data_IF_739363351313
#
_entry.id   IF_739363351313
#
_cell.length_a   1.000
_cell.length_b   1.000
_cell.length_c   1.000
_cell.angle_alpha   90.00
_cell.angle_beta   90.00
_cell.angle_gamma   90.00
#
_symmetry.space_group_name_H-M   'P 1'
#
loop_
_entity.id
_entity.type
_entity.pdbx_description
1 polymer ?
#
# COMPACT_ATOMS: atom_id res chain seq x y z
N UNK A 1 9.24 -56.79 50.73
CA UNK A 1 8.14 -56.88 49.36
C UNK A 1 8.16 -55.01 49.41
N UNK A 2 9.02 -54.46 48.10
CA UNK A 2 8.74 -53.44 47.56
C UNK A 2 9.57 -52.84 46.30
N UNK A 3 10.26 -53.81 45.64
CA UNK A 3 11.23 -53.50 44.90
C UNK A 3 11.10 -53.70 43.43
N UNK A 4 9.51 -54.38 43.42
CA UNK A 4 9.20 -55.11 42.28
C UNK A 4 8.12 -54.17 41.31
N UNK A 5 7.50 -53.42 42.35
CA UNK A 5 6.37 -52.65 42.43
C UNK A 5 6.85 -50.67 41.20
N UNK A 6 8.15 -50.48 41.95
CA UNK A 6 8.48 -49.31 41.78
C UNK A 6 9.15 -49.25 39.83
N UNK A 7 9.20 -50.37 39.71
CA UNK A 7 9.89 -50.93 38.13
C UNK A 7 8.62 -51.58 36.92
N UNK A 8 7.50 -51.51 37.14
CA UNK A 8 6.24 -51.33 36.69
C UNK A 8 5.74 -50.39 36.16
N UNK A 9 5.71 -49.34 37.20
CA UNK A 9 5.09 -47.87 36.97
C UNK A 9 5.89 -46.62 36.38
N UNK A 10 7.15 -47.17 35.97
CA UNK A 10 8.07 -46.28 35.73
C UNK A 10 7.87 -46.19 33.83
N UNK A 11 7.59 -47.58 33.61
CA UNK A 11 7.65 -47.84 32.00
C UNK A 11 6.69 -46.33 31.64
N UNK A 12 5.22 -47.00 31.78
CA UNK A 12 3.82 -46.00 31.71
C UNK A 12 4.38 -44.54 31.35
N UNK A 13 5.05 -44.30 33.07
CA UNK A 13 5.16 -42.97 32.71
C UNK A 13 6.18 -42.35 32.27
N UNK A 14 7.04 -43.36 31.86
CA UNK A 14 8.18 -42.22 30.62
C UNK A 14 7.60 -42.23 29.39
N UNK A 15 6.28 -43.21 29.06
CA UNK A 15 5.69 -43.32 27.89
C UNK A 15 4.46 -42.03 27.70
N UNK A 16 4.21 -42.12 28.89
CA UNK A 16 3.41 -41.07 29.22
C UNK A 16 4.24 -39.58 28.88
N UNK A 17 5.41 -39.22 29.59
CA UNK A 17 5.94 -38.01 29.42
C UNK A 17 6.27 -37.88 27.61
N UNK A 18 6.85 -38.80 27.20
CA UNK A 18 6.83 -38.98 25.64
C UNK A 18 6.34 -38.51 24.49
N UNK A 19 4.84 -38.38 24.83
CA UNK A 19 4.23 -38.35 24.59
C UNK A 19 3.37 -36.49 24.77
N UNK A 20 3.93 -36.05 25.72
CA UNK A 20 3.63 -34.60 26.22
C UNK A 20 4.50 -33.69 25.80
N UNK A 21 5.37 -34.38 24.53
CA UNK A 21 6.61 -33.27 24.08
C UNK A 21 5.99 -32.42 23.41
N UNK A 22 6.04 -31.14 23.85
CA UNK A 22 5.42 -30.12 22.61
C UNK A 22 5.87 -30.17 21.71
N UNK A 23 5.43 -30.41 21.07
CA UNK A 23 5.69 -30.11 19.38
C UNK A 23 5.98 -29.14 18.94
N UNK A 24 7.72 -28.05 18.87
CA UNK A 24 8.21 -27.04 18.26
C UNK A 24 7.36 -26.75 17.34
N UNK A 25 6.07 -26.18 17.47
CA UNK A 25 5.51 -25.66 15.49
C UNK A 25 6.41 -24.17 15.57
N UNK A 26 7.10 -24.73 14.67
CA UNK A 26 7.75 -23.53 13.61
C UNK A 26 6.83 -22.50 13.43
N UNK A 27 7.00 -21.45 14.07
CA UNK A 27 5.79 -20.37 13.37
C UNK A 27 6.60 -20.14 12.21
N UNK A 28 5.65 -19.65 11.54
CA UNK A 28 5.98 -19.19 10.30
C UNK A 28 6.66 -17.82 9.85
N UNK A 29 7.86 -18.05 9.41
CA UNK A 29 9.07 -17.01 9.63
C UNK A 29 8.77 -15.45 8.90
N UNK A 30 7.67 -15.33 8.33
CA UNK A 30 6.98 -14.90 7.51
C UNK A 30 6.79 -13.58 8.53
N UNK A 31 7.09 -12.13 8.73
CA UNK A 31 6.08 -11.53 9.56
C UNK A 31 4.83 -11.05 8.61
N UNK A 32 3.71 -11.45 8.97
CA UNK A 32 2.30 -11.01 8.90
C UNK A 32 2.47 -10.12 8.15
N UNK A 33 2.72 -8.59 8.32
CA UNK A 33 2.74 -7.57 7.47
C UNK A 33 3.31 -7.48 6.08
N UNK A 34 4.47 -8.43 5.89
CA UNK A 34 4.60 -8.53 4.72
C UNK A 34 4.20 -9.28 3.43
N UNK A 35 3.43 -10.63 4.42
CA UNK A 35 2.29 -11.64 3.81
C UNK A 35 1.52 -10.45 3.11
N UNK A 36 0.69 -9.53 4.39
CA UNK A 36 0.02 -8.78 3.63
C UNK A 36 0.01 -7.78 2.51
N UNK A 37 1.44 -7.26 2.74
CA UNK A 37 1.98 -6.22 1.65
C UNK A 37 1.83 -7.36 0.05
N UNK A 38 2.56 -8.65 0.09
CA UNK A 38 2.80 -9.14 -1.03
C UNK A 38 1.16 -9.85 -1.71
N UNK A 39 0.38 -9.90 -0.69
CA UNK A 39 -0.83 -10.82 -0.87
C UNK A 39 -2.13 -10.67 -1.18
N UNK A 40 -2.52 -9.24 -0.64
CA UNK A 40 -3.58 -8.40 0.23
C UNK A 40 -3.59 -7.57 -1.22
N UNK A 41 -4.71 -7.16 -1.82
CA UNK A 41 -5.23 -5.91 -2.58
C UNK A 41 -5.08 -4.77 -1.66
N UNK A 42 -4.09 -3.73 -2.27
CA UNK A 42 -4.09 -2.56 -1.67
C UNK A 42 -5.35 -1.87 -1.79
N UNK A 43 -5.51 -0.66 -0.90
CA UNK A 43 -6.67 -0.05 -0.86
C UNK A 43 -6.41 0.98 -2.27
N UNK A 44 -7.87 0.93 -2.74
CA UNK A 44 -8.16 2.03 -4.37
C UNK A 44 -8.49 3.44 -3.80
N UNK A 45 -7.37 4.53 -4.21
CA UNK A 45 -8.43 5.75 -4.31
C UNK A 45 -9.40 5.60 -4.79
N UNK A 46 -10.56 6.72 -4.72
CA UNK A 46 -11.91 6.36 -6.14
C UNK A 46 -11.42 7.97 -6.18
N UNK A 47 -12.20 7.63 -8.03
CA UNK A 47 -11.36 8.97 -8.48
C UNK A 47 -12.77 8.76 -9.25
N UNK A 48 -13.68 10.35 -9.50
CA UNK A 48 -15.25 10.39 -9.71
C UNK A 48 -14.91 11.44 -10.51
N UNK A 49 -15.47 11.35 -11.89
CA UNK A 49 -15.74 12.11 -13.21
C UNK A 49 -16.81 12.69 -13.29
N UNK A 50 -17.56 13.44 -13.02
CA UNK A 50 -18.72 14.26 -13.35
C UNK A 50 -18.68 14.70 -14.49
N UNK A 51 -19.77 14.58 -15.24
CA UNK A 51 -19.98 15.22 -16.25
C UNK A 51 -21.54 15.41 -16.98
N UNK A 52 -21.99 16.05 -17.68
CA UNK A 52 -23.40 16.08 -18.28
C UNK A 52 -23.44 15.38 -19.56
N UNK A 53 -23.75 14.65 -19.85
CA UNK A 53 -23.84 13.80 -21.39
C UNK A 53 -22.78 13.07 -21.79
N UNK A 54 -22.17 13.25 -23.17
CA UNK A 54 -21.52 12.16 -23.52
C UNK A 54 -19.90 13.14 -23.43
N UNK A 55 -18.73 12.68 -23.16
CA UNK A 55 -17.47 12.57 -23.11
C UNK A 55 -16.86 13.50 -24.10
N UNK A 56 -16.29 14.49 -24.30
CA UNK A 56 -15.74 15.12 -25.60
C UNK A 56 -14.34 13.82 -25.73
N UNK A 57 -13.76 13.23 -27.31
CA UNK A 57 -12.95 13.49 -27.29
C UNK A 57 -11.74 13.53 -26.62
N UNK A 58 -11.44 14.56 -26.33
CA UNK A 58 -10.31 14.89 -25.47
C UNK A 58 -10.54 14.43 -24.17
N UNK A 59 -11.57 14.46 -23.42
CA UNK A 59 -11.81 13.92 -22.32
C UNK A 59 -11.57 12.50 -22.30
N UNK A 60 -12.68 11.88 -23.61
CA UNK A 60 -11.82 10.49 -23.65
C UNK A 60 -10.93 9.86 -23.55
N UNK A 61 -9.68 10.58 -24.40
CA UNK A 61 -8.52 9.87 -24.68
C UNK A 61 -7.68 10.59 -22.77
N UNK A 62 -8.23 11.71 -22.09
CA UNK A 62 -7.57 11.80 -21.04
C UNK A 62 -7.91 10.52 -19.61
N UNK A 63 -9.35 10.63 -19.92
CA UNK A 63 -9.81 9.39 -19.29
C UNK A 63 -9.10 8.07 -19.27
N UNK A 64 -8.59 7.50 -20.54
CA UNK A 64 -7.93 6.53 -21.14
C UNK A 64 -6.29 6.65 -20.78
N UNK A 65 -5.89 7.91 -20.59
CA UNK A 65 -4.56 7.87 -19.79
C UNK A 65 -4.24 7.57 -18.06
N UNK A 66 -5.47 7.58 -17.84
CA UNK A 66 -5.58 7.27 -16.19
C UNK A 66 -6.32 6.40 -16.19
N UNK A 67 -7.21 5.25 -16.73
CA UNK A 67 -7.81 4.21 -16.49
C UNK A 67 -6.49 2.87 -16.50
N UNK A 68 -6.76 2.70 -15.29
CA UNK A 68 -5.64 1.69 -14.99
C UNK A 68 -5.20 0.40 -16.00
N UNK A 69 -3.83 0.74 -16.52
CA UNK A 69 -3.86 -0.46 -17.12
C UNK A 69 -3.29 -1.56 -16.51
N UNK A 70 -3.73 -2.58 -17.18
CA UNK A 70 -3.57 -3.92 -15.91
C UNK A 70 -1.62 -4.20 -15.36
N UNK A 71 -1.77 -4.54 -14.25
CA UNK A 71 -0.53 -4.67 -13.27
C UNK A 71 1.01 -4.31 -14.37
N UNK A 72 1.04 -4.08 -14.82
CA UNK A 72 2.46 -4.07 -15.92
C UNK A 72 3.32 -3.08 -15.87
N UNK A 73 2.17 -2.02 -15.63
CA UNK A 73 3.56 -0.69 -15.87
C UNK A 73 2.75 -0.25 -14.19
N UNK A 74 3.80 -0.18 -13.34
CA UNK A 74 3.57 0.65 -12.13
C UNK A 74 3.55 1.95 -12.09
N UNK A 75 3.47 2.44 -12.94
CA UNK A 75 3.27 3.85 -13.45
C UNK A 75 2.28 4.22 -12.78
N UNK A 76 0.68 3.61 -12.79
CA UNK A 76 -0.51 4.45 -12.76
C UNK A 76 -0.90 3.99 -10.71
N UNK A 77 -1.34 5.40 -10.63
CA UNK A 77 -1.68 5.21 -9.44
C UNK A 77 -2.49 4.06 -9.11
N UNK A 78 -2.70 3.76 -7.78
CA UNK A 78 -3.86 2.59 -7.50
C UNK A 78 -4.84 3.51 -7.02
N UNK A 79 -5.69 3.52 -8.07
CA UNK A 79 -6.84 4.13 -8.24
C UNK A 79 -8.45 3.17 -8.84
N UNK A 80 -9.33 3.74 -8.49
CA UNK A 80 -10.84 3.15 -9.45
C UNK A 80 -11.14 4.12 -9.60
N UNK A 81 -11.93 4.02 -10.69
CA UNK A 81 -12.72 5.84 -11.29
C UNK A 81 -13.92 5.14 -11.78
N UNK A 82 -14.58 6.20 -11.46
CA UNK A 82 -15.97 6.33 -11.27
C UNK A 82 -16.54 7.29 -12.38
N UNK A 83 -17.15 6.83 -13.53
CA UNK A 83 -18.09 7.86 -14.44
C UNK A 83 -19.31 8.05 -14.19
N UNK A 84 -19.66 9.25 -13.98
CA UNK A 84 -20.96 9.93 -13.24
C UNK A 84 -21.29 10.99 -14.76
N UNK A 85 -22.27 10.25 -14.95
CA UNK A 85 -23.34 11.03 -16.03
C UNK A 85 -24.26 11.52 -15.03
N UNK A 86 -24.60 12.71 -14.51
CA UNK A 86 -25.35 13.38 -13.97
C UNK A 86 -26.99 13.43 -14.74
N UNK A 87 -27.21 13.36 -16.05
CA UNK A 87 -27.86 13.38 -16.94
C UNK A 87 -28.46 11.56 -17.47
N UNK A 88 -28.07 11.02 -16.76
CA UNK A 88 -28.55 9.57 -16.69
C UNK A 88 -28.83 9.12 -15.10
N UNK A 89 -28.95 8.02 -14.32
CA UNK A 89 -29.09 7.90 -13.39
C UNK A 89 -27.99 6.99 -12.59
N UNK A 90 -27.29 7.95 -12.11
CA UNK A 90 -25.71 7.58 -11.88
C UNK A 90 -26.06 7.67 -10.15
N UNK A 91 -25.26 6.56 -9.18
CA UNK A 91 -25.76 6.05 -7.96
C UNK A 91 -25.95 7.75 -7.30
N UNK A 92 -26.76 7.13 -6.16
CA UNK A 92 -27.01 8.58 -5.35
C UNK A 92 -25.69 9.28 -4.56
N UNK A 93 -25.43 8.30 -4.20
CA UNK A 93 -23.96 8.56 -3.07
C UNK A 93 -23.72 9.88 -3.83
N UNK A 94 -23.38 9.31 -5.41
CA UNK A 94 -21.94 10.72 -6.15
C UNK A 94 -22.95 11.93 -6.52
N UNK A 95 -24.36 12.04 -6.55
CA UNK A 95 -25.69 12.70 -7.17
C UNK A 95 -25.37 13.77 -5.92
N UNK A 96 -25.73 13.15 -4.60
CA UNK A 96 -25.64 13.73 -3.36
C UNK A 96 -24.57 14.94 -3.27
N UNK A 97 -23.23 13.84 -3.35
CA UNK A 97 -21.72 14.82 -2.87
C UNK A 97 -21.94 15.69 -3.64
N UNK A 98 -22.19 15.63 -5.27
CA UNK A 98 -21.98 16.60 -6.62
C UNK A 98 -23.11 17.99 -6.20
N UNK A 99 -24.21 17.50 -6.02
CA UNK A 99 -25.23 18.87 -5.52
C UNK A 99 -24.35 19.66 -4.02
N UNK A 100 -24.01 19.03 -2.93
CA UNK A 100 -23.41 20.16 -2.11
C UNK A 100 -22.06 20.50 -2.62
N UNK A 101 -21.34 19.72 -3.01
CA UNK A 101 -19.56 20.16 -3.59
C UNK A 101 -19.46 21.34 -4.76
N UNK A 102 -20.52 20.92 -6.01
CA UNK A 102 -20.02 21.26 -7.30
C UNK A 102 -20.30 22.77 -7.62
N UNK A 103 -18.90 23.06 -8.12
CA UNK A 103 -18.51 24.48 -8.44
C UNK A 103 -19.52 25.11 -8.89
N UNK A 104 -19.58 26.63 -8.70
CA UNK A 104 -20.76 27.77 -8.98
C UNK A 104 -20.87 27.76 -10.53
N UNK A 105 -19.83 27.98 -11.35
CA UNK A 105 -19.98 27.51 -12.79
C UNK A 105 -19.37 26.12 -12.84
N UNK A 106 -19.98 25.59 -13.65
CA UNK A 106 -19.30 24.01 -14.27
C UNK A 106 -19.64 24.39 -15.92
N UNK A 107 -18.56 23.82 -16.06
CA UNK A 107 -19.07 23.75 -17.92
C UNK A 107 -17.51 22.04 -18.11
N UNK A 108 -18.73 21.13 -18.66
CA UNK A 108 -17.26 20.03 -19.24
C UNK A 108 -17.59 19.15 -18.23
N UNK A 109 -16.14 18.73 -18.12
CA UNK A 109 -16.30 17.53 -17.15
C UNK A 109 -15.78 18.55 -15.50
N UNK A 110 -15.54 17.12 -14.38
CA UNK A 110 -15.07 17.68 -13.18
C UNK A 110 -14.47 16.57 -12.53
N UNK A 111 -13.41 16.70 -12.09
CA UNK A 111 -12.85 15.31 -11.04
C UNK A 111 -12.61 15.64 -10.15
N UNK A 112 -13.25 14.72 -8.76
CA UNK A 112 -12.51 14.31 -7.21
C UNK A 112 -11.95 13.07 -7.30
N UNK A 113 -10.89 13.45 -6.53
CA UNK A 113 -10.64 12.30 -5.99
C UNK A 113 -10.39 11.94 -4.45
N UNK A 114 -10.96 11.07 -4.20
CA UNK A 114 -11.12 10.86 -2.52
C UNK A 114 -9.94 9.26 -2.14
N UNK A 115 -10.49 9.30 -0.94
CA UNK A 115 -9.54 8.55 0.01
C UNK A 115 -10.30 7.09 -0.42
N UNK A 116 -8.96 6.31 -0.01
CA UNK A 116 -10.19 4.75 -0.28
C UNK A 116 -11.43 4.98 0.75
N UNK A 117 -12.16 3.78 -0.15
CA UNK A 117 -13.70 3.53 0.69
C UNK A 117 -13.33 3.22 1.97
N UNK A 118 -12.18 1.91 1.96
CA UNK A 118 -12.13 1.41 3.86
C UNK A 118 -11.75 3.28 5.01
N UNK A 119 -11.36 3.99 4.42
CA UNK A 119 -11.32 5.25 4.85
C UNK A 119 -12.73 5.90 5.59
N UNK A 120 -13.98 5.67 5.17
CA UNK A 120 -15.09 6.37 5.20
C UNK A 120 -15.23 7.67 5.16
N UNK A 121 -14.07 8.35 4.45
CA UNK A 121 -13.45 9.70 4.48
C UNK A 121 -14.52 9.81 3.04
N UNK A 122 -15.34 11.38 3.36
CA UNK A 122 -16.12 11.65 2.28
C UNK A 122 -15.20 13.17 1.42
N UNK A 123 -14.61 13.68 2.38
CA UNK A 123 -13.75 14.79 1.72
C UNK A 123 -12.83 14.51 0.68
N UNK A 124 -12.75 15.10 -0.35
CA UNK A 124 -12.17 14.56 -1.42
C UNK A 124 -10.29 15.00 -0.87
N UNK A 125 -9.52 14.72 -1.73
CA UNK A 125 -8.14 14.81 -1.35
C UNK A 125 -8.02 16.15 -2.20
N UNK A 126 -8.34 16.33 -3.63
CA UNK A 126 -8.99 17.23 -4.44
C UNK A 126 -9.68 16.72 -5.78
N UNK A 127 -10.59 18.40 -5.89
CA UNK A 127 -11.68 18.47 -7.06
C UNK A 127 -11.07 19.54 -7.74
N UNK A 128 -11.69 19.22 -9.21
CA UNK A 128 -11.36 20.44 -10.03
C UNK A 128 -11.73 19.82 -11.62
N UNK A 129 -11.62 20.85 -12.60
CA UNK A 129 -11.87 20.77 -14.10
C UNK A 129 -10.77 19.60 -14.24
N UNK A 130 -11.56 18.93 -15.03
CA UNK A 130 -11.26 17.17 -15.64
C UNK A 130 -10.49 18.05 -17.09
N UNK A 131 -8.54 18.02 -16.51
CA UNK A 131 -7.84 18.55 -17.59
C UNK A 131 -6.63 18.16 -17.69
N UNK A 132 -6.01 17.90 -19.02
CA UNK A 132 -4.47 17.57 -19.09
C UNK A 132 -3.80 18.09 -17.68
N UNK A 133 -3.47 19.17 -17.94
CA UNK A 133 -2.77 20.00 -16.31
C UNK A 133 -3.03 19.29 -15.15
N UNK A 134 -4.58 19.20 -15.04
CA UNK A 134 -5.56 19.08 -13.68
C UNK A 134 -4.98 17.13 -13.49
N UNK A 135 -4.55 16.64 -14.24
CA UNK A 135 -4.24 15.25 -14.26
C UNK A 135 -2.77 14.61 -13.98
N UNK A 136 -1.95 15.55 -14.30
CA UNK A 136 -0.48 16.06 -14.35
C UNK A 136 -0.29 16.27 -13.03
N UNK A 137 -0.94 17.52 -12.56
CA UNK A 137 -0.37 17.73 -11.05
C UNK A 137 -0.86 17.04 -9.86
N UNK A 138 -1.92 16.03 -10.45
CA UNK A 138 -2.73 15.39 -9.94
C UNK A 138 -1.76 13.84 -9.49
N UNK A 139 -1.55 13.46 -10.65
CA UNK A 139 -0.72 12.00 -10.65
C UNK A 139 0.47 12.11 -10.91
N UNK A 140 1.10 12.92 -11.56
CA UNK A 140 2.69 13.01 -12.01
C UNK A 140 3.46 13.86 -10.99
N UNK A 141 3.56 13.26 -10.41
CA UNK A 141 4.64 13.71 -8.64
C UNK A 141 5.85 13.25 -8.98
N UNK A 142 6.70 13.89 -9.33
CA UNK A 142 8.40 13.90 -9.36
C UNK A 142 8.74 13.03 -7.58
N UNK A 143 8.43 13.26 -6.69
CA UNK A 143 8.46 13.21 -5.56
C UNK A 143 7.80 11.33 -5.53
N UNK A 144 6.77 10.86 -6.10
CA UNK A 144 6.23 9.57 -6.15
C UNK A 144 6.79 8.56 -7.20
N UNK A 145 7.36 9.64 -8.54
CA UNK A 145 8.43 8.81 -9.35
C UNK A 145 9.75 8.22 -8.85
N UNK A 146 10.50 9.59 -7.62
CA UNK A 146 11.32 8.72 -7.41
C UNK A 146 11.24 7.75 -6.29
N UNK A 147 10.44 8.04 -5.49
CA UNK A 147 9.96 6.76 -4.36
C UNK A 147 9.77 5.59 -4.82
N UNK A 148 8.63 5.29 -6.37
CA UNK A 148 8.98 4.35 -6.98
C UNK A 148 9.76 3.75 -7.50
N UNK A 149 10.64 4.60 -8.28
CA UNK A 149 11.69 4.63 -8.77
C UNK A 149 12.74 3.72 -7.50
N UNK A 150 13.13 4.23 -6.36
CA UNK A 150 14.13 3.58 -5.36
C UNK A 150 13.96 2.48 -4.95
N UNK A 151 12.38 2.37 -4.61
CA UNK A 151 11.94 1.42 -4.10
C UNK A 151 11.93 -0.35 -5.13
N UNK A 152 11.71 -0.26 -6.58
CA UNK A 152 12.51 -0.58 -7.96
C UNK A 152 13.64 -1.14 -7.57
N UNK A 153 14.61 -0.20 -7.15
CA UNK A 153 16.06 -0.43 -7.41
C UNK A 153 16.41 -1.12 -6.02
N UNK A 154 15.35 -1.46 -5.34
CA UNK A 154 15.21 -2.73 -4.04
C UNK A 154 15.58 -1.60 -2.65
N UNK A 155 15.48 -0.42 -2.28
CA UNK A 155 15.29 0.29 -1.26
C UNK A 155 14.32 -0.85 -0.49
N UNK A 156 15.02 -1.05 0.91
CA UNK A 156 14.00 -1.87 1.77
C UNK A 156 12.52 -0.49 2.06
N UNK A 157 13.27 0.86 2.26
CA UNK A 157 11.90 1.65 2.47
C UNK A 157 12.85 3.21 2.16
N UNK A 158 11.29 4.11 1.87
CA UNK A 158 12.07 5.25 1.54
C UNK A 158 11.20 6.15 2.60
N UNK A 159 12.50 7.13 2.91
CA UNK A 159 11.46 8.42 4.41
C UNK A 159 11.30 9.57 3.47
N UNK A 160 10.03 10.07 3.49
CA UNK A 160 9.81 11.72 3.38
C UNK A 160 9.70 12.37 4.02
N UNK A 161 10.46 13.16 4.10
CA UNK A 161 10.31 14.43 5.33
C UNK A 161 9.24 15.70 4.43
N UNK A 162 8.67 15.93 5.40
CA UNK A 162 7.70 16.88 5.15
C UNK A 162 8.03 18.00 6.05
N UNK A 163 8.73 18.89 5.18
CA UNK A 163 9.02 20.65 5.72
C UNK A 163 7.56 21.28 6.09
N UNK A 164 8.37 21.62 7.27
CA UNK A 164 7.35 22.63 7.93
C UNK A 164 7.56 23.97 7.86
N UNK A 165 8.22 24.64 6.72
CA UNK A 165 8.38 26.23 6.25
C UNK A 165 9.55 26.83 7.21
N UNK A 166 10.05 26.07 8.56
CA UNK A 166 11.14 26.82 9.33
C UNK A 166 12.37 26.13 9.10
N UNK A 167 13.10 26.57 8.33
CA UNK A 167 14.47 26.58 7.40
C UNK A 167 15.47 25.67 8.77
N UNK A 168 15.39 26.59 9.96
CA UNK A 168 16.14 25.76 10.82
C UNK A 168 15.86 24.50 11.52
N UNK A 169 14.54 24.67 11.65
CA UNK A 169 14.08 23.29 12.07
C UNK A 169 13.67 21.63 10.91
N UNK A 170 13.63 22.46 9.83
CA UNK A 170 13.56 21.11 8.53
C UNK A 170 14.99 21.14 8.02
N UNK A 171 16.17 21.62 8.30
CA UNK A 171 17.42 21.43 8.28
C UNK A 171 18.00 20.39 9.34
N UNK A 172 17.83 21.45 10.70
CA UNK A 172 18.10 19.97 12.00
C UNK A 172 17.15 18.87 11.75
N UNK A 173 16.37 18.40 11.37
CA UNK A 173 15.01 17.64 11.40
C UNK A 173 15.80 16.42 9.99
N UNK A 174 16.17 16.99 8.94
CA UNK A 174 16.77 16.23 7.60
C UNK A 174 18.51 15.48 8.16
N UNK A 175 19.27 16.48 8.83
CA UNK A 175 20.63 16.07 10.03
C UNK A 175 20.31 15.13 10.70
N UNK A 176 19.55 14.78 11.72
CA UNK A 176 19.38 13.56 12.13
C UNK A 176 18.74 12.64 11.51
N UNK A 177 17.86 12.38 10.73
CA UNK A 177 16.97 11.95 9.85
C UNK A 177 18.07 11.01 8.92
N UNK A 178 19.65 11.46 7.99
CA UNK A 178 20.17 11.56 7.40
C UNK A 178 21.26 10.68 8.22
N UNK A 179 21.59 11.10 9.34
CA UNK A 179 22.43 10.40 10.48
C UNK A 179 21.98 8.86 11.52
N UNK A 180 20.95 9.18 11.20
CA UNK A 180 20.36 7.58 11.71
C UNK A 180 20.18 6.80 10.65
N UNK A 181 19.63 7.06 9.55
CA UNK A 181 19.33 6.43 8.30
C UNK A 181 20.64 5.60 8.19
N UNK A 182 21.80 6.50 7.74
CA UNK A 182 23.64 6.06 7.73
C UNK A 182 23.87 5.10 8.74
N UNK A 183 23.34 4.99 10.06
CA UNK A 183 23.41 4.39 11.01
C UNK A 183 22.89 3.26 10.87
N UNK A 184 21.17 3.10 10.92
CA UNK A 184 21.00 2.09 10.48
C UNK A 184 21.54 0.83 9.24
N UNK A 185 21.83 1.35 8.51
CA UNK A 185 21.90 0.87 7.61
C UNK A 185 23.50 0.33 7.37
N UNK A 186 24.37 0.71 8.84
CA UNK A 186 25.50 -0.36 9.03
C UNK A 186 25.26 -1.31 10.14
N UNK A 187 24.09 -0.85 10.68
CA UNK A 187 23.91 -1.80 11.76
C UNK A 187 22.74 -3.01 11.74
N UNK A 188 21.57 -2.63 11.15
CA UNK A 188 20.47 -3.38 10.98
C UNK A 188 21.22 -4.41 9.79
N UNK A 189 20.67 -5.69 10.37
CA UNK A 189 21.17 -6.66 9.72
C UNK A 189 19.53 -7.41 8.62
N UNK A 190 19.90 -7.83 7.08
CA UNK A 190 18.63 -8.64 6.88
C UNK A 190 18.13 -9.73 7.81
N UNK A 191 16.80 -9.67 8.18
CA UNK A 191 16.11 -11.01 8.57
C UNK A 191 16.47 -12.14 7.76
N UNK A 192 16.86 -13.75 8.65
CA UNK A 192 17.17 -14.65 7.24
C UNK A 192 15.58 -15.10 7.18
N UNK A 193 15.62 -15.27 6.20
CA UNK A 193 14.61 -16.06 5.18
C UNK A 193 14.59 -17.39 4.67
N UNK A 194 13.94 -18.45 4.94
CA UNK A 194 13.99 -19.64 4.66
C UNK A 194 13.81 -20.21 3.74
N UNK A 195 14.12 -20.73 3.12
CA UNK A 195 13.67 -21.16 1.66
C UNK A 195 12.40 -22.08 1.54
N UNK A 196 11.83 -22.43 2.52
CA UNK A 196 10.88 -23.26 2.69
C UNK A 196 9.51 -22.15 2.55
N UNK A 197 9.42 -20.84 3.24
CA UNK A 197 8.70 -19.21 2.87
C UNK A 197 8.45 -19.14 1.23
N UNK A 198 9.50 -19.10 1.04
CA UNK A 198 9.26 -18.86 -0.93
C UNK A 198 8.75 -20.11 -1.34
N UNK A 199 9.23 -21.62 -1.30
CA UNK A 199 8.45 -22.39 -1.83
C UNK A 199 7.06 -22.70 -1.65
N UNK A 200 6.81 -22.35 -0.54
CA UNK A 200 5.73 -22.02 0.22
C UNK A 200 4.55 -21.00 -0.37
N UNK A 201 5.08 -20.05 -1.27
CA UNK A 201 4.39 -18.86 -2.02
C UNK A 201 4.28 -17.79 -0.96
N UNK A 202 4.61 -17.72 0.08
CA UNK A 202 4.28 -17.04 1.10
C UNK A 202 5.28 -15.72 0.73
N UNK A 203 5.97 -15.28 -0.23
CA UNK A 203 6.93 -14.21 -0.85
C UNK A 203 7.43 -14.67 -1.99
N UNK A 204 7.22 -13.50 -2.92
CA UNK A 204 7.55 -13.72 -4.48
C UNK A 204 8.65 -13.12 -4.37
N UNK A 205 9.49 -12.52 -3.58
CA UNK A 205 10.98 -12.39 -3.37
C UNK A 205 12.06 -12.89 -2.81
N UNK A 206 13.12 -13.43 -3.93
CA UNK A 206 14.05 -14.12 -3.45
C UNK A 206 15.20 -13.58 -2.35
N UNK A 207 15.54 -14.35 -1.59
CA UNK A 207 16.18 -13.64 -0.27
C UNK A 207 17.62 -13.18 -0.62
N UNK A 208 18.07 -13.48 -1.88
CA UNK A 208 19.43 -12.86 -2.81
C UNK A 208 18.84 -11.49 -3.32
N UNK A 209 17.72 -11.06 -3.47
CA UNK A 209 17.45 -10.26 -4.01
C UNK A 209 16.92 -8.58 -3.13
N UNK A 210 16.92 -9.50 -1.62
CA UNK A 210 16.50 -8.66 -0.84
C UNK A 210 18.25 -7.88 -0.16
N UNK A 211 18.00 -6.32 -0.38
CA UNK A 211 18.88 -5.14 0.07
C UNK A 211 18.28 -4.53 1.44
N UNK A 212 18.91 -3.71 2.20
CA UNK A 212 18.67 -2.81 3.32
C UNK A 212 19.43 -1.89 2.70
N UNK A 213 18.15 -0.88 2.34
CA UNK A 213 18.43 0.55 1.76
C UNK A 213 17.71 1.33 2.16
N UNK A 214 18.04 2.53 2.06
CA UNK A 214 16.59 3.61 2.83
C UNK A 214 16.70 4.75 1.78
#
# INVERSE_FOLDING_TARGET
>A
MSKGVIKILAGPLAALLALCSPSITEACSVPVFRYALELWPPDEYEVVLFHEGPLTEEQKQLLDKIKPLKLENASVPNMRIHEVDLKAAPDPRWVKWWEENKPGKFDGAWMAVFYPASTLKITPLWAGPFTEAALSKTFQSPARQQLAKRLQDGDSAVWILLECGNKEKDEATKKILEERLVHLGKTLKMPELKAQDVQAGYLSIRPEDLKLGF
#
